data_IF_726880302650
#
_entry.id   IF_726880302650
#
_cell.length_a   1.000
_cell.length_b   1.000
_cell.length_c   1.000
_cell.angle_alpha   90.00
_cell.angle_beta   90.00
_cell.angle_gamma   90.00
#
_symmetry.space_group_name_H-M   'P 1'
#
loop_
_entity.id
_entity.type
_entity.pdbx_description
1 polymer ?
#
# COMPACT_ATOMS: atom_id res chain seq x y z
N UNK A 1 -4.48 36.02 99.35
CA UNK A 1 -4.70 37.49 98.72
C UNK A 1 -4.58 37.70 97.08
N UNK A 2 -5.28 38.31 96.60
CA UNK A 2 -5.47 38.48 95.18
C UNK A 2 -4.47 39.35 94.72
N UNK A 3 -3.25 38.87 93.40
CA UNK A 3 -3.19 40.18 92.48
C UNK A 3 -2.81 39.49 90.92
N UNK A 4 -4.35 39.97 90.21
CA UNK A 4 -4.19 39.99 88.84
C UNK A 4 -3.29 41.13 88.01
N UNK A 5 -2.36 40.69 87.02
CA UNK A 5 -2.33 42.23 86.15
C UNK A 5 -1.22 41.39 84.93
N UNK A 6 -2.58 41.78 83.81
CA UNK A 6 -2.60 42.15 82.13
C UNK A 6 -1.26 41.75 81.45
N UNK A 7 -1.47 41.24 80.45
CA UNK A 7 -0.96 41.34 79.08
C UNK A 7 -0.52 42.65 78.61
N UNK A 8 0.13 43.07 77.66
CA UNK A 8 0.29 44.00 76.64
C UNK A 8 1.11 43.36 75.65
N UNK A 9 0.22 43.46 74.40
CA UNK A 9 0.73 43.29 73.49
C UNK A 9 2.03 44.03 72.64
N UNK A 10 3.07 43.91 72.22
CA UNK A 10 4.01 44.83 70.93
C UNK A 10 3.63 44.72 69.89
N UNK A 11 4.41 45.38 69.01
CA UNK A 11 4.00 45.16 67.38
C UNK A 11 4.54 44.07 66.73
N UNK A 12 3.98 43.21 66.20
CA UNK A 12 5.03 42.58 64.92
C UNK A 12 5.30 43.08 64.05
N UNK A 13 6.15 42.66 63.47
CA UNK A 13 7.35 43.24 62.27
C UNK A 13 6.70 43.06 60.98
N UNK A 14 5.36 43.33 60.79
CA UNK A 14 4.44 43.41 59.17
C UNK A 14 4.45 44.74 58.72
N UNK A 15 4.62 45.62 59.42
CA UNK A 15 4.67 46.86 59.03
C UNK A 15 5.71 47.31 57.75
N UNK A 16 6.83 46.81 58.54
CA UNK A 16 8.26 47.16 57.06
C UNK A 16 7.87 46.91 56.31
N UNK A 17 7.51 45.69 55.68
CA UNK A 17 7.12 44.99 54.52
C UNK A 17 5.81 45.84 53.32
N UNK A 18 5.26 46.16 54.14
CA UNK A 18 4.02 47.20 53.54
C UNK A 18 4.18 48.77 53.25
N UNK A 19 5.44 49.00 54.30
CA UNK A 19 5.49 50.24 54.42
C UNK A 19 6.62 50.80 53.24
N UNK A 20 7.50 49.54 52.74
CA UNK A 20 8.32 49.69 52.09
C UNK A 20 8.07 49.51 50.54
N UNK A 21 6.91 48.69 50.27
CA UNK A 21 6.39 48.82 49.05
C UNK A 21 5.34 49.59 48.66
N UNK A 22 4.89 50.59 49.71
CA UNK A 22 4.26 51.66 49.59
C UNK A 22 4.86 52.76 49.14
N UNK A 23 6.44 53.16 49.83
CA UNK A 23 7.31 53.70 49.46
C UNK A 23 8.04 53.31 48.41
N UNK A 24 7.80 52.20 47.88
CA UNK A 24 8.19 52.16 46.31
C UNK A 24 7.06 52.54 44.93
N UNK A 25 5.93 52.42 45.54
CA UNK A 25 4.83 52.77 45.11
C UNK A 25 4.40 54.74 44.19
N UNK A 26 4.69 54.93 45.91
CA UNK A 26 4.80 56.65 46.01
C UNK A 26 5.71 57.31 45.43
N UNK A 27 7.19 56.66 45.27
CA UNK A 27 8.70 57.37 44.64
C UNK A 27 8.22 57.15 43.18
N UNK A 28 6.90 56.60 42.34
CA UNK A 28 7.14 57.43 41.13
C UNK A 28 7.77 55.34 40.29
N UNK A 29 7.37 54.59 41.02
CA UNK A 29 7.93 52.41 40.67
C UNK A 29 6.76 52.36 39.94
N UNK A 30 5.67 52.79 40.34
CA UNK A 30 4.01 52.43 39.48
C UNK A 30 4.34 52.75 38.00
N UNK A 31 4.86 53.46 37.62
CA UNK A 31 4.89 54.10 35.47
C UNK A 31 5.55 52.51 35.43
N UNK A 32 6.85 52.33 35.95
CA UNK A 32 8.01 51.19 35.91
C UNK A 32 7.45 49.98 35.80
N UNK A 33 6.47 49.39 36.49
CA UNK A 33 5.65 48.40 36.87
C UNK A 33 5.03 48.23 36.01
N UNK A 34 4.41 49.48 35.17
CA UNK A 34 3.04 49.07 34.21
C UNK A 34 3.71 48.91 32.75
N UNK A 35 5.06 49.82 32.91
CA UNK A 35 5.84 49.60 31.51
C UNK A 35 6.36 48.19 31.50
N UNK A 36 7.15 47.35 32.68
CA UNK A 36 7.72 45.84 32.35
C UNK A 36 6.29 44.66 32.12
N UNK A 37 5.10 45.33 32.36
CA UNK A 37 4.24 43.85 32.29
C UNK A 37 3.61 44.79 31.08
N UNK A 38 3.64 45.73 30.47
CA UNK A 38 3.33 46.27 28.96
C UNK A 38 4.20 45.57 28.06
N UNK A 39 5.32 45.16 28.16
CA UNK A 39 6.71 44.76 27.78
C UNK A 39 6.37 43.02 27.43
N UNK A 40 6.33 42.69 28.71
CA UNK A 40 5.50 41.27 29.13
C UNK A 40 4.54 40.60 27.75
N UNK A 41 3.76 41.22 28.10
CA UNK A 41 2.25 41.23 27.85
C UNK A 41 2.62 41.19 26.09
N UNK A 42 3.42 42.46 25.64
CA UNK A 42 3.65 42.40 24.23
C UNK A 42 4.58 41.68 23.59
N UNK A 43 5.19 41.59 24.17
CA UNK A 43 6.53 40.24 23.78
C UNK A 43 5.86 39.11 24.14
N UNK A 44 5.17 38.66 24.64
CA UNK A 44 4.39 37.25 25.00
C UNK A 44 3.35 37.38 23.77
N UNK A 45 2.46 38.21 23.63
CA UNK A 45 1.86 38.39 22.50
C UNK A 45 2.61 38.26 21.01
N UNK A 46 3.55 38.65 21.07
CA UNK A 46 4.41 39.16 19.57
C UNK A 46 4.95 37.26 19.15
N UNK A 47 5.29 36.89 20.52
CA UNK A 47 6.05 35.28 20.67
C UNK A 47 4.80 34.52 20.36
N UNK A 48 3.44 34.49 20.80
CA UNK A 48 2.16 33.83 20.20
C UNK A 48 2.43 33.92 19.10
N UNK A 49 2.22 35.04 18.23
CA UNK A 49 1.47 35.24 16.92
C UNK A 49 2.92 34.68 16.27
N UNK A 50 4.06 34.76 16.50
CA UNK A 50 4.74 34.07 15.61
C UNK A 50 4.98 32.59 15.88
N UNK A 51 4.78 32.19 16.74
CA UNK A 51 3.92 30.77 16.92
C UNK A 51 2.99 30.27 15.97
N UNK A 52 2.05 30.83 15.94
CA UNK A 52 0.88 31.06 15.39
C UNK A 52 1.36 30.79 13.98
N UNK A 53 2.07 31.99 13.27
CA UNK A 53 2.01 32.13 11.97
C UNK A 53 3.23 31.05 11.60
N UNK A 54 4.11 30.32 12.28
CA UNK A 54 4.85 29.30 12.17
C UNK A 54 4.03 28.03 11.82
N UNK A 55 3.12 27.55 13.09
CA UNK A 55 2.00 27.10 12.86
C UNK A 55 1.35 26.26 12.07
N UNK A 56 0.71 27.79 11.30
CA UNK A 56 0.07 27.73 10.11
C UNK A 56 0.82 27.53 8.87
N UNK A 57 1.74 28.17 8.45
CA UNK A 57 3.00 27.84 7.67
C UNK A 57 3.42 26.67 7.58
N UNK A 58 3.82 25.88 8.93
CA UNK A 58 4.12 23.90 9.16
C UNK A 58 2.79 23.36 8.38
N UNK A 59 2.07 23.78 8.78
CA UNK A 59 0.55 23.31 8.29
C UNK A 59 0.09 23.21 7.04
N UNK A 60 0.27 24.73 6.50
CA UNK A 60 0.42 24.64 5.06
C UNK A 60 1.81 23.86 4.01
N UNK A 61 3.02 23.45 4.77
CA UNK A 61 3.67 22.90 4.03
C UNK A 61 3.24 21.61 4.13
N UNK A 62 3.29 21.05 5.35
CA UNK A 62 2.91 19.64 5.47
C UNK A 62 1.25 19.67 4.51
N UNK A 63 0.48 20.15 4.61
CA UNK A 63 -0.15 19.54 3.54
C UNK A 63 -0.46 19.70 1.95
N UNK A 64 0.79 20.96 1.69
CA UNK A 64 1.09 20.79 -0.10
C UNK A 64 2.02 19.25 -0.16
N UNK A 65 2.58 18.96 0.84
CA UNK A 65 3.25 17.65 0.89
C UNK A 65 2.32 16.59 0.38
N UNK A 66 1.82 16.37 1.19
CA UNK A 66 0.82 15.41 1.17
C UNK A 66 -0.29 15.45 0.10
N UNK A 67 -0.57 16.56 -0.41
CA UNK A 67 -0.85 16.53 -1.87
C UNK A 67 -0.50 16.53 -2.93
N UNK A 68 0.81 16.88 -2.98
CA UNK A 68 1.67 16.02 -4.32
C UNK A 68 2.36 14.63 -4.26
N UNK A 69 2.21 14.22 -2.94
CA UNK A 69 2.33 12.63 -2.19
C UNK A 69 0.69 12.00 -2.84
N UNK A 70 -0.72 12.31 -2.74
CA UNK A 70 -1.49 11.72 -3.17
C UNK A 70 -1.89 11.82 -4.51
N UNK A 71 -2.15 13.09 -4.62
CA UNK A 71 -1.54 13.26 -6.29
C UNK A 71 -1.14 12.20 -7.55
N UNK A 72 0.39 12.40 -7.17
CA UNK A 72 1.27 11.34 -7.28
C UNK A 72 1.33 9.62 -7.26
N UNK A 73 1.03 9.50 -6.18
CA UNK A 73 0.51 7.86 -6.06
C UNK A 73 -0.68 7.48 -6.83
N UNK A 74 -2.06 8.76 -6.47
CA UNK A 74 -3.51 8.13 -7.93
C UNK A 74 -2.87 8.54 -9.08
N UNK A 75 -1.69 8.87 -9.85
CA UNK A 75 -1.48 9.17 -11.39
C UNK A 75 -0.60 7.77 -11.44
N UNK A 76 0.59 7.43 -10.42
CA UNK A 76 0.58 5.86 -10.69
C UNK A 76 0.06 4.40 -10.96
N UNK A 77 -0.89 4.86 -9.72
CA UNK A 77 -2.00 3.60 -9.87
C UNK A 77 -3.18 3.96 -10.81
N UNK A 78 -3.28 5.40 -11.50
CA UNK A 78 -4.52 5.62 -12.85
C UNK A 78 -3.38 4.82 -14.14
N UNK A 79 -1.81 5.17 -13.99
CA UNK A 79 -1.09 4.86 -15.15
C UNK A 79 -1.04 3.10 -15.06
N UNK A 80 -1.06 2.32 -14.16
CA UNK A 80 -1.30 0.96 -13.97
C UNK A 80 -2.16 0.36 -14.62
N UNK A 81 -3.50 0.97 -13.63
CA UNK A 81 -4.55 0.54 -14.45
C UNK A 81 -4.98 0.66 -15.93
N UNK A 82 -4.32 1.45 -16.36
CA UNK A 82 -4.45 2.00 -17.87
C UNK A 82 -3.50 1.07 -18.22
N UNK A 83 -2.54 0.86 -18.70
CA UNK A 83 -2.12 -0.02 -19.08
C UNK A 83 -2.14 -1.87 -19.09
N UNK A 84 -2.19 -1.78 -17.83
CA UNK A 84 -2.57 -3.42 -17.66
C UNK A 84 -4.26 -3.62 -17.90
N UNK A 85 -5.23 -2.72 -17.88
CA UNK A 85 -6.28 -2.86 -19.38
C UNK A 85 -5.53 -3.14 -20.65
N UNK A 86 -4.72 -2.24 -21.14
CA UNK A 86 -4.59 -2.10 -22.11
C UNK A 86 -3.95 -3.22 -22.79
N UNK A 87 -3.31 -4.02 -22.05
CA UNK A 87 -2.32 -5.32 -22.10
C UNK A 87 -3.28 -6.34 -22.14
N UNK A 88 -4.40 -6.82 -21.29
CA UNK A 88 -5.14 -7.93 -20.87
C UNK A 88 -6.12 -7.54 -22.43
N UNK A 89 -6.91 -6.27 -22.96
CA UNK A 89 -7.52 -6.22 -24.04
C UNK A 89 -6.20 -6.99 -25.16
N UNK A 90 -5.07 -6.00 -25.43
CA UNK A 90 -4.56 -7.02 -26.40
C UNK A 90 -3.83 -8.41 -26.31
N UNK A 91 -3.70 -8.63 -25.76
CA UNK A 91 -3.43 -10.51 -25.15
C UNK A 91 -5.09 -11.08 -25.56
N UNK A 92 -6.04 -10.65 -25.26
CA UNK A 92 -7.18 -11.27 -25.68
C UNK A 92 -7.52 -11.27 -26.96
N UNK A 93 -7.14 -9.96 -27.66
CA UNK A 93 -7.06 -10.14 -28.94
C UNK A 93 -5.93 -10.85 -30.09
N UNK A 94 -5.50 -11.96 -29.36
CA UNK A 94 -4.40 -12.69 -29.56
C UNK A 94 -4.97 -13.03 -31.16
N UNK A 95 -5.85 -13.72 -30.53
CA UNK A 95 -6.56 -14.61 -31.82
C UNK A 95 -7.82 -13.89 -32.95
N UNK A 96 -7.59 -12.48 -32.62
CA UNK A 96 -8.31 -11.42 -33.59
C UNK A 96 -9.22 -11.14 -32.77
N UNK A 97 -10.38 -11.90 -32.33
CA UNK A 97 -11.56 -11.26 -31.33
C UNK A 97 -11.92 -11.78 -30.23
N UNK A 98 -11.81 -10.92 -29.02
CA UNK A 98 -11.70 -11.06 -27.36
C UNK A 98 -13.57 -11.69 -27.69
N UNK A 99 -12.93 -13.02 -26.72
CA UNK A 99 -14.07 -13.51 -26.12
C UNK A 99 -15.09 -13.19 -25.19
N UNK A 100 -16.39 -13.45 -25.13
CA UNK A 100 -17.14 -13.38 -23.84
C UNK A 100 -16.64 -13.43 -22.28
N UNK A 101 -16.12 -14.56 -22.53
CA UNK A 101 -15.42 -15.43 -21.81
C UNK A 101 -13.76 -14.57 -21.25
N UNK A 102 -13.13 -14.35 -22.04
CA UNK A 102 -11.99 -13.16 -22.15
C UNK A 102 -12.21 -11.59 -21.31
N UNK A 103 -13.60 -11.37 -21.71
CA UNK A 103 -14.00 -10.03 -21.25
C UNK A 103 -14.02 -9.91 -20.16
N UNK A 104 -15.25 -10.95 -19.88
CA UNK A 104 -15.69 -11.13 -18.29
C UNK A 104 -14.57 -11.89 -17.46
N UNK A 105 -13.52 -12.45 -17.60
CA UNK A 105 -12.29 -12.53 -16.88
C UNK A 105 -11.35 -11.45 -16.44
N UNK A 106 -10.99 -10.79 -17.88
CA UNK A 106 -10.83 -9.06 -17.52
C UNK A 106 -11.26 -8.38 -16.58
N UNK A 107 -13.07 -8.08 -16.95
CA UNK A 107 -13.87 -7.36 -15.53
C UNK A 107 -14.31 -7.85 -14.73
N UNK A 108 -13.86 -9.19 -14.14
CA UNK A 108 -14.35 -9.58 -12.85
C UNK A 108 -12.92 -9.94 -11.90
N UNK A 109 -11.79 -9.10 -12.76
CA UNK A 109 -10.35 -9.23 -12.17
C UNK A 109 -10.50 -7.64 -11.43
N UNK A 110 -11.04 -6.90 -12.21
CA UNK A 110 -11.35 -5.04 -11.78
C UNK A 110 -11.76 -4.85 -10.26
N UNK A 111 -13.40 -5.89 -11.10
CA UNK A 111 -14.63 -5.64 -10.13
C UNK A 111 -14.13 -6.44 -8.48
N UNK A 112 -13.62 -7.94 -8.99
CA UNK A 112 -13.48 -9.19 -7.73
C UNK A 112 -12.00 -9.09 -7.04
N UNK A 113 -10.62 -8.80 -7.46
CA UNK A 113 -9.73 -9.19 -7.21
C UNK A 113 -9.28 -7.64 -6.70
N UNK A 114 -9.72 -6.19 -7.60
CA UNK A 114 -9.64 -4.99 -7.06
C UNK A 114 -11.01 -4.37 -6.37
N UNK A 115 -11.75 -4.98 -6.18
CA UNK A 115 -12.98 -4.43 -5.51
C UNK A 115 -13.24 -3.26 -5.79
N UNK A 116 -13.47 -3.17 -6.94
CA UNK A 116 -13.73 -1.61 -8.28
C UNK A 116 -15.24 -1.67 -7.82
N UNK A 117 -15.55 -0.36 -7.32
CA UNK A 117 -17.09 -0.25 -6.90
C UNK A 117 -17.82 0.30 -8.63
N UNK A 118 -18.90 0.27 -8.85
CA UNK A 118 -19.55 0.76 -10.19
C UNK A 118 -18.92 2.39 -10.79
N UNK A 119 -18.31 3.17 -10.31
CA UNK A 119 -17.93 3.98 -11.19
C UNK A 119 -16.88 3.69 -11.23
N UNK A 120 -16.00 3.29 -10.95
CA UNK A 120 -14.16 3.07 -11.10
C UNK A 120 -14.65 1.56 -12.50
N UNK A 121 -15.34 0.72 -11.92
CA UNK A 121 -16.17 0.04 -13.40
C UNK A 121 -16.28 0.41 -14.59
N UNK A 122 -16.74 1.68 -14.54
CA UNK A 122 -17.63 2.53 -15.33
C UNK A 122 -15.83 3.04 -16.25
N UNK A 123 -14.91 3.75 -15.52
CA UNK A 123 -13.62 4.02 -16.30
C UNK A 123 -13.22 2.96 -16.74
N UNK A 124 -13.33 1.54 -16.03
CA UNK A 124 -12.23 0.13 -16.63
C UNK A 124 -13.27 -0.14 -17.90
N UNK A 125 -14.40 0.14 -18.14
CA UNK A 125 -15.17 -0.15 -19.47
C UNK A 125 -14.63 1.00 -20.51
N UNK A 126 -14.30 2.05 -20.14
CA UNK A 126 -14.33 2.74 -21.16
C UNK A 126 -12.75 2.79 -21.51
N UNK A 127 -11.46 2.60 -20.56
CA UNK A 127 -10.30 1.68 -20.68
C UNK A 127 -10.68 0.30 -21.93
N UNK A 128 -11.11 -0.44 -21.68
CA UNK A 128 -11.14 -1.72 -21.99
C UNK A 128 -11.83 -1.48 -23.53
N UNK A 129 -12.84 -0.57 -23.63
CA UNK A 129 -12.77 0.19 -25.11
C UNK A 129 -11.99 0.99 -25.83
N UNK A 130 -11.29 1.41 -25.07
CA UNK A 130 -10.32 2.32 -26.06
C UNK A 130 -9.26 1.49 -26.27
N UNK A 131 -8.50 0.72 -25.42
CA UNK A 131 -7.86 -0.26 -25.29
C UNK A 131 -8.00 -1.57 -27.13
N UNK A 132 -9.21 -1.61 -27.28
CA UNK A 132 -10.05 -2.27 -28.51
C UNK A 132 -9.10 -1.76 -29.76
N UNK A 133 -9.35 -0.18 -29.67
CA UNK A 133 -8.88 0.75 -31.12
C UNK A 133 -7.62 1.37 -30.96
N UNK A 134 -6.62 0.84 -29.56
CA UNK A 134 -5.59 1.76 -29.49
C UNK A 134 -4.75 0.84 -30.44
N UNK A 135 -3.92 2.24 -31.27
CA UNK A 135 -2.78 1.74 -32.05
C UNK A 135 -1.06 0.72 -31.44
N UNK A 136 -1.47 1.23 -30.86
CA UNK A 136 0.40 0.69 -29.82
C UNK A 136 -0.04 -0.78 -29.94
N UNK A 137 1.54 -1.26 -30.49
CA UNK A 137 1.54 -2.69 -29.88
C UNK A 137 1.96 -3.28 -28.86
N UNK A 138 1.51 -4.63 -28.80
CA UNK A 138 1.42 -5.40 -27.37
C UNK A 138 3.00 -5.54 -26.74
N UNK A 139 4.11 -5.23 -27.48
CA UNK A 139 5.63 -4.62 -27.13
C UNK A 139 5.77 -3.30 -26.80
N UNK A 140 5.42 -2.55 -27.18
CA UNK A 140 5.21 -1.05 -27.03
C UNK A 140 4.59 -0.84 -25.45
N UNK A 141 3.40 -1.80 -25.33
CA UNK A 141 2.54 -1.41 -23.79
C UNK A 141 3.28 -2.36 -22.80
N UNK A 142 3.99 -3.75 -22.92
CA UNK A 142 4.84 -4.18 -22.23
C UNK A 142 6.12 -3.72 -21.91
N UNK A 143 6.61 -2.51 -22.70
CA UNK A 143 8.05 -2.45 -22.78
C UNK A 143 7.56 -1.05 -21.65
N UNK A 144 6.52 -0.15 -21.67
CA UNK A 144 6.10 0.84 -20.81
C UNK A 144 5.85 0.53 -19.55
N UNK A 145 5.01 -0.90 -19.34
CA UNK A 145 5.04 -1.58 -18.28
C UNK A 145 6.32 -2.34 -17.51
N UNK A 146 6.89 -2.87 -18.05
CA UNK A 146 8.33 -3.24 -17.88
C UNK A 146 9.08 -2.05 -16.76
N UNK A 147 8.95 -0.64 -17.58
CA UNK A 147 9.87 0.38 -17.29
C UNK A 147 9.60 1.01 -16.10
N UNK A 148 8.01 1.12 -15.98
CA UNK A 148 7.49 1.79 -14.91
C UNK A 148 7.13 1.22 -13.62
N UNK A 149 7.15 -0.29 -13.30
CA UNK A 149 7.00 -0.43 -12.84
C UNK A 149 8.16 -1.76 -12.37
N UNK A 150 8.02 -2.33 -10.90
CA UNK A 150 9.21 -3.04 -10.65
C UNK A 150 9.08 -4.53 -10.68
N UNK A 151 9.44 -5.15 -10.13
CA UNK A 151 9.39 -6.53 -10.47
C UNK A 151 8.10 -7.07 -10.39
N UNK A 152 7.15 -7.30 -9.10
CA UNK A 152 6.23 -7.55 -8.42
C UNK A 152 5.09 -7.35 -9.46
N UNK A 153 4.50 -5.86 -9.72
CA UNK A 153 3.45 -6.55 -10.58
C UNK A 153 3.54 -6.85 -11.94
N UNK A 154 4.96 -7.00 -12.20
CA UNK A 154 5.05 -8.22 -13.86
C UNK A 154 4.43 -9.70 -13.47
N UNK A 155 4.52 -9.82 -11.89
CA UNK A 155 4.01 -11.14 -11.76
C UNK A 155 2.76 -11.34 -12.15
N UNK A 156 1.97 -10.06 -11.37
CA UNK A 156 0.57 -10.01 -11.45
C UNK A 156 0.16 -9.74 -12.49
N UNK A 157 0.70 -8.87 -13.73
CA UNK A 157 0.41 -9.11 -15.30
C UNK A 157 0.52 -10.60 -15.61
N UNK A 158 1.02 -11.24 -15.80
CA UNK A 158 1.68 -12.45 -16.48
C UNK A 158 0.19 -13.23 -15.58
N UNK A 159 0.51 -13.34 -14.00
CA UNK A 159 -0.64 -14.16 -13.66
C UNK A 159 -2.07 -14.24 -14.37
N UNK A 160 -2.26 -12.58 -14.66
CA UNK A 160 -3.65 -12.44 -15.21
C UNK A 160 -4.23 -12.59 -16.54
N UNK A 161 -2.48 -12.50 -17.65
CA UNK A 161 -2.47 -13.04 -19.02
C UNK A 161 -2.93 -14.67 -19.09
N UNK A 162 -2.22 -15.34 -18.27
CA UNK A 162 -3.06 -16.36 -18.13
C UNK A 162 -4.02 -17.09 -17.48
N UNK A 163 -4.59 -16.17 -16.79
CA UNK A 163 -6.43 -16.12 -16.54
C UNK A 163 -6.89 -15.57 -17.76
N UNK A 164 -6.96 -15.03 -18.57
CA UNK A 164 -7.36 -14.35 -19.47
C UNK A 164 -7.31 -16.02 -20.75
N UNK A 165 -6.08 -16.47 -21.37
CA UNK A 165 -6.58 -17.85 -21.97
C UNK A 165 -6.85 -18.61 -22.02
N UNK A 166 -6.72 -19.02 -20.45
CA UNK A 166 -8.02 -20.42 -19.37
C UNK A 166 -8.66 -19.73 -19.18
N UNK A 167 -9.05 -19.04 -19.17
CA UNK A 167 -11.26 -18.46 -19.68
C UNK A 167 -12.16 -19.05 -20.86
N UNK A 168 -11.27 -19.47 -21.58
CA UNK A 168 -11.58 -20.68 -22.85
C UNK A 168 -11.49 -21.70 -22.18
N UNK A 169 -12.60 -22.49 -22.99
CA UNK A 169 -12.30 -24.04 -22.59
C UNK A 169 -11.57 -24.92 -23.08
N UNK A 170 -10.61 -24.55 -24.40
CA UNK A 170 -9.18 -24.73 -24.40
C UNK A 170 -8.57 -23.34 -24.55
N UNK A 171 -7.14 -23.89 -24.14
CA UNK A 171 -6.21 -22.85 -24.25
C UNK A 171 -5.01 -23.78 -25.50
N UNK A 172 -4.74 -22.85 -26.81
CA UNK A 172 -3.75 -23.07 -27.66
C UNK A 172 -2.63 -22.93 -27.21
N UNK A 173 -1.82 -24.13 -28.32
CA UNK A 173 -0.19 -24.10 -27.91
C UNK A 173 0.41 -22.77 -28.27
N UNK A 174 -0.47 -21.91 -29.25
CA UNK A 174 0.19 -20.41 -29.43
C UNK A 174 0.23 -19.35 -28.60
N UNK A 175 -0.86 -19.29 -27.82
CA UNK A 175 -1.08 -18.47 -26.44
C UNK A 175 -0.69 -18.74 -25.36
N UNK A 176 -0.27 -20.10 -25.44
CA UNK A 176 1.13 -20.62 -24.38
C UNK A 176 2.07 -20.18 -24.61
N UNK A 177 2.55 -20.28 -26.04
CA UNK A 177 3.84 -19.76 -26.88
C UNK A 177 3.53 -17.82 -26.59
N UNK A 178 2.81 -17.56 -26.56
CA UNK A 178 2.42 -15.81 -26.01
C UNK A 178 2.05 -15.34 -24.60
N UNK A 179 1.99 -16.25 -23.77
CA UNK A 179 2.04 -16.17 -22.25
C UNK A 179 4.03 -16.03 -21.84
N UNK A 180 4.29 -17.22 -22.58
CA UNK A 180 5.88 -17.43 -22.12
C UNK A 180 6.60 -16.46 -23.09
N UNK A 181 6.35 -16.15 -23.86
CA UNK A 181 7.04 -14.79 -24.63
C UNK A 181 6.42 -13.34 -23.63
N UNK A 182 5.75 -12.99 -23.66
CA UNK A 182 5.31 -11.79 -22.44
C UNK A 182 6.05 -11.90 -21.37
N UNK A 183 6.06 -13.33 -20.76
CA UNK A 183 6.88 -13.47 -19.48
C UNK A 183 8.41 -13.80 -19.94
N UNK A 184 8.88 -13.69 -20.75
CA UNK A 184 10.38 -13.43 -20.97
C UNK A 184 10.34 -12.21 -21.51
N UNK A 185 9.62 -11.75 -21.94
CA UNK A 185 9.50 -9.52 -22.25
C UNK A 185 9.56 -9.11 -20.77
N UNK A 186 9.04 -9.04 -20.16
CA UNK A 186 8.77 -8.67 -18.71
C UNK A 186 9.94 -9.28 -17.50
N UNK A 187 10.79 -9.84 -18.29
CA UNK A 187 12.36 -10.59 -17.31
C UNK A 187 12.18 -11.05 -15.92
N UNK A 188 10.76 -11.70 -16.05
CA UNK A 188 10.09 -12.75 -15.37
C UNK A 188 11.40 -13.78 -14.84
N UNK A 189 11.89 -14.89 -13.66
CA UNK A 189 12.57 -15.40 -13.29
C UNK A 189 12.12 -16.65 -13.83
N UNK A 190 13.01 -17.62 -13.59
CA UNK A 190 12.20 -18.89 -14.80
C UNK A 190 11.57 -19.77 -13.51
N UNK A 191 11.83 -19.76 -12.38
CA UNK A 191 11.26 -20.30 -10.98
C UNK A 191 9.59 -19.79 -10.64
N UNK A 192 9.87 -17.94 -10.94
CA UNK A 192 8.67 -17.28 -10.56
C UNK A 192 7.60 -17.58 -12.11
N UNK A 193 8.00 -17.72 -12.93
CA UNK A 193 6.88 -17.95 -14.15
C UNK A 193 6.70 -19.46 -14.32
N UNK A 194 7.72 -20.63 -13.87
CA UNK A 194 7.19 -21.40 -13.57
C UNK A 194 6.27 -21.85 -12.29
N UNK A 195 6.65 -21.43 -11.77
CA UNK A 195 5.56 -21.55 -10.71
C UNK A 195 3.35 -20.71 -11.01
N UNK A 196 4.00 -19.77 -11.69
CA UNK A 196 2.20 -18.93 -12.39
C UNK A 196 2.29 -20.37 -13.41
N UNK A 197 2.40 -20.71 -14.17
CA UNK A 197 2.69 -21.70 -15.32
C UNK A 197 1.85 -22.68 -14.90
N UNK A 198 2.43 -23.36 -13.91
CA UNK A 198 2.02 -24.84 -13.57
C UNK A 198 0.77 -24.60 -12.78
N UNK A 199 0.61 -24.01 -12.12
CA UNK A 199 -0.96 -23.39 -11.44
C UNK A 199 -2.06 -23.46 -12.04
N UNK A 200 -2.15 -22.84 -13.49
CA UNK A 200 -3.05 -23.55 -14.97
C UNK A 200 -3.12 -24.42 -15.31
N UNK A 201 -1.56 -24.81 -16.01
CA UNK A 201 -1.56 -26.11 -16.89
C UNK A 201 -2.01 -27.50 -15.95
N UNK A 202 -1.95 -27.35 -14.79
CA UNK A 202 -2.42 -29.12 -14.19
C UNK A 202 -3.94 -28.26 -13.48
N UNK A 203 -4.59 -27.28 -13.69
CA UNK A 203 -6.01 -26.91 -13.07
C UNK A 203 -6.75 -27.47 -14.18
N UNK A 204 -6.14 -27.64 -15.89
CA UNK A 204 -6.67 -28.43 -16.88
C UNK A 204 -6.97 -29.82 -16.81
N UNK A 205 -6.47 -30.64 -15.76
CA UNK A 205 -6.47 -31.88 -15.42
C UNK A 205 -7.46 -32.59 -14.02
N UNK A 206 -8.66 -32.96 -14.44
CA UNK A 206 -9.67 -33.55 -13.95
C UNK A 206 -9.17 -34.12 -12.35
N UNK A 207 -8.12 -34.13 -11.80
CA UNK A 207 -7.79 -34.87 -10.84
C UNK A 207 -5.96 -34.58 -10.32
N UNK A 208 -6.07 -33.91 -9.94
CA UNK A 208 -5.15 -32.62 -9.00
C UNK A 208 -5.52 -33.44 -7.79
N UNK A 209 -4.59 -33.84 -6.70
CA UNK A 209 -4.85 -34.31 -5.01
C UNK A 209 -4.66 -32.82 -4.61
N UNK A 210 -4.84 -32.50 -3.69
CA UNK A 210 -4.52 -31.28 -2.88
C UNK A 210 -3.08 -31.12 -2.55
N UNK A 211 -2.44 -31.95 -1.96
CA UNK A 211 -1.05 -31.83 -1.72
C UNK A 211 -0.30 -31.49 -3.02
N UNK A 212 -0.67 -31.84 -4.48
CA UNK A 212 0.11 -31.76 -5.49
C UNK A 212 -0.16 -30.34 -5.89
N UNK A 213 -1.74 -29.53 -5.81
CA UNK A 213 -1.69 -28.27 -5.68
C UNK A 213 -0.44 -27.45 -4.25
N UNK A 214 -0.86 -28.19 -3.79
CA UNK A 214 0.30 -27.31 -2.32
C UNK A 214 1.86 -27.07 -2.75
N UNK A 215 2.05 -28.41 -3.44
CA UNK A 215 3.70 -28.30 -3.89
C UNK A 215 3.33 -27.31 -5.35
N UNK A 216 2.43 -27.20 -6.05
CA UNK A 216 2.63 -26.39 -7.20
C UNK A 216 2.64 -24.77 -6.71
N UNK A 217 1.61 -24.38 -6.09
CA UNK A 217 1.43 -23.02 -5.13
C UNK A 217 2.77 -22.52 -4.60
N UNK A 218 3.85 -23.76 -4.28
CA UNK A 218 4.83 -23.69 -3.85
C UNK A 218 6.08 -22.86 -4.60
N UNK A 219 5.41 -23.74 -6.15
CA UNK A 219 6.72 -23.71 -7.20
C UNK A 219 7.61 -25.23 -7.72
N UNK A 220 7.44 -26.16 -6.33
CA UNK A 220 7.86 -27.29 -6.20
C UNK A 220 7.48 -28.63 -6.52
N UNK A 221 8.35 -29.57 -6.83
CA UNK A 221 7.67 -31.11 -7.47
C UNK A 221 7.06 -31.49 -6.32
N UNK A 222 6.30 -32.60 -6.27
CA UNK A 222 5.55 -33.53 -5.20
C UNK A 222 7.01 -34.68 -5.00
N UNK A 223 6.86 -34.25 -3.43
CA UNK A 223 7.72 -35.36 -3.11
C UNK A 223 9.38 -34.40 -2.67
N UNK A 224 9.15 -32.67 -2.71
CA UNK A 224 10.31 -32.31 -2.05
C UNK A 224 10.70 -31.76 -0.91
N UNK A 225 11.98 -31.85 -0.80
CA UNK A 225 12.46 -31.95 0.58
C UNK A 225 11.73 -30.64 2.12
N UNK A 226 11.89 -30.95 3.06
CA UNK A 226 10.89 -29.96 3.68
C UNK A 226 11.83 -28.90 4.05
N UNK A 227 13.58 -29.06 3.39
CA UNK A 227 14.37 -27.69 3.46
C UNK A 227 14.20 -27.10 2.15
N UNK A 228 13.78 -27.44 0.86
CA UNK A 228 12.91 -26.95 -0.13
C UNK A 228 11.97 -26.29 0.01
N UNK A 229 11.01 -26.81 0.36
CA UNK A 229 9.67 -26.23 1.18
C UNK A 229 9.98 -24.84 1.83
N UNK A 230 10.75 -25.09 3.07
CA UNK A 230 11.14 -23.73 3.38
C UNK A 230 11.62 -22.80 2.41
N UNK A 231 12.29 -23.16 1.99
CA UNK A 231 13.45 -22.31 0.82
C UNK A 231 12.38 -21.09 -0.17
N UNK A 232 11.25 -22.34 -0.33
CA UNK A 232 10.31 -21.71 -1.74
C UNK A 232 9.14 -21.18 -0.71
N UNK A 233 8.76 -21.26 0.24
CA UNK A 233 7.87 -20.19 1.26
C UNK A 233 8.87 -18.89 1.41
N UNK A 234 9.46 -19.31 2.18
CA UNK A 234 10.71 -17.73 2.19
C UNK A 234 10.47 -17.01 1.41
N UNK A 235 10.76 -17.32 -0.10
CA UNK A 235 11.41 -16.45 -1.31
C UNK A 235 10.02 -15.75 -1.64
N UNK A 236 8.73 -16.80 -1.69
CA UNK A 236 7.45 -16.40 -2.38
C UNK A 236 6.96 -15.40 -1.44
N UNK A 237 7.42 -15.86 0.06
CA UNK A 237 6.65 -14.74 1.03
C UNK A 237 7.07 -13.22 0.86
N UNK A 238 8.55 -13.09 0.73
CA UNK A 238 9.35 -11.72 0.12
C UNK A 238 8.86 -11.45 -1.25
N UNK A 239 8.57 -12.03 -2.25
CA UNK A 239 7.95 -11.73 -3.56
C UNK A 239 6.54 -11.29 -3.52
N UNK A 240 5.48 -11.90 -2.96
CA UNK A 240 4.46 -11.97 -2.68
C UNK A 240 3.74 -10.65 -1.35
N UNK A 241 4.67 -9.87 -0.42
CA UNK A 241 4.25 -9.27 0.38
C UNK A 241 3.58 -8.02 -0.16
N UNK A 242 2.99 -7.86 0.66
CA UNK A 242 1.60 -6.51 0.39
C UNK A 242 2.27 -5.33 0.46
N UNK A 243 3.30 -5.12 1.57
CA UNK A 243 4.00 -3.62 1.30
C UNK A 243 4.80 -3.61 -0.63
N UNK A 244 5.20 -4.21 -0.76
CA UNK A 244 5.32 -4.46 -2.42
C UNK A 244 4.56 -3.39 -3.49
N UNK A 245 3.89 -4.06 -3.34
CA UNK A 245 2.64 -3.39 -4.04
C UNK A 245 1.91 -2.25 -3.34
N UNK A 246 2.01 -1.93 -2.34
CA UNK A 246 0.83 -0.97 -1.51
C UNK A 246 0.62 0.98 -2.03
N UNK A 247 2.62 1.18 -2.86
CA UNK A 247 2.04 2.38 -3.70
C UNK A 247 1.33 2.51 -4.61
N UNK A 248 0.28 1.17 -5.56
CA UNK A 248 -0.31 0.63 -6.46
C UNK A 248 -1.78 1.27 -5.75
N UNK A 249 -2.09 0.90 -4.73
CA UNK A 249 -3.41 1.10 -4.07
C UNK A 249 -3.83 0.27 -3.18
N UNK A 250 -4.54 0.07 -2.09
CA UNK A 250 -5.13 -0.84 -1.13
C UNK A 250 -5.91 -2.13 -2.16
N UNK A 251 -6.60 -2.07 -2.86
CA UNK A 251 -6.66 -2.76 -3.57
C UNK A 251 -5.67 -3.80 -4.09
N UNK A 252 -4.32 -3.61 -4.72
CA UNK A 252 -3.31 -4.39 -4.94
C UNK A 252 -2.66 -5.20 -3.55
N UNK A 253 -2.81 -4.28 -2.76
CA UNK A 253 -2.44 -5.13 -1.74
C UNK A 253 -3.31 -6.08 -1.39
N UNK A 254 -4.22 -5.80 -1.75
CA UNK A 254 -5.33 -7.14 -0.96
C UNK A 254 -4.83 -8.28 -2.03
N UNK A 255 -4.36 -7.85 -3.52
CA UNK A 255 -4.14 -9.16 -3.91
C UNK A 255 -2.89 -9.90 -3.87
N UNK A 256 -2.35 -8.97 -3.35
CA UNK A 256 -0.87 -9.30 -2.51
C UNK A 256 -1.17 -10.47 -1.47
N UNK A 257 -2.32 -9.80 -0.48
CA UNK A 257 -2.80 -10.54 0.26
C UNK A 257 -3.38 -12.02 0.22
N UNK A 258 -4.02 -12.04 -0.57
CA UNK A 258 -4.66 -13.35 -1.13
C UNK A 258 -3.89 -14.31 -1.38
N UNK A 259 -2.46 -13.52 -2.29
CA UNK A 259 -1.58 -15.06 -2.85
C UNK A 259 -0.84 -15.55 -1.54
N UNK A 260 -0.62 -14.50 -0.69
CA UNK A 260 0.01 -14.87 0.48
C UNK A 260 -0.51 -15.66 1.40
N UNK A 261 -2.22 -15.59 1.56
CA UNK A 261 -2.58 -16.71 2.31
C UNK A 261 -2.59 -17.83 1.38
N UNK A 262 -2.95 -18.23 0.17
CA UNK A 262 -2.76 -19.03 -0.66
C UNK A 262 -1.07 -19.92 -0.29
N UNK A 263 -0.58 -19.14 -0.49
CA UNK A 263 1.27 -20.24 0.27
C UNK A 263 1.33 -20.14 1.39
N UNK A 264 0.53 -19.47 2.46
CA UNK A 264 0.47 -19.95 4.00
C UNK A 264 -0.10 -21.14 4.06
N UNK A 265 -1.35 -21.59 3.31
CA UNK A 265 -2.57 -22.58 3.47
C UNK A 265 -1.63 -23.77 3.27
N UNK A 266 -0.60 -23.42 1.62
CA UNK A 266 0.55 -24.63 0.85
C UNK A 266 1.11 -25.24 1.86
N UNK A 267 2.18 -24.15 2.74
CA UNK A 267 3.37 -24.16 3.46
C UNK A 267 2.81 -24.96 4.90
N UNK A 268 1.50 -24.86 5.43
CA UNK A 268 1.08 -25.28 6.61
C UNK A 268 1.08 -26.76 6.50
N UNK A 269 -0.24 -27.10 5.17
CA UNK A 269 -0.34 -28.71 5.03
C UNK A 269 1.08 -29.11 4.74
N UNK A 270 1.57 -28.78 4.26
CA UNK A 270 2.94 -29.60 3.74
C UNK A 270 3.67 -30.18 4.69
N UNK A 271 4.08 -28.62 5.39
CA UNK A 271 4.67 -28.62 7.19
C UNK A 271 4.24 -29.87 7.81
N UNK A 272 3.10 -29.92 8.17
CA UNK A 272 1.93 -30.62 8.84
C UNK A 272 2.17 -31.98 8.33
N UNK A 273 2.52 -32.41 7.16
CA UNK A 273 2.64 -33.51 6.20
C UNK A 273 4.12 -34.07 6.99
N UNK A 274 5.08 -33.48 6.82
CA UNK A 274 5.82 -33.91 6.89
C UNK A 274 6.44 -34.13 8.25
N UNK A 275 5.90 -33.24 9.39
CA UNK A 275 6.16 -33.84 10.82
C UNK A 275 5.12 -34.56 10.87
N UNK A 276 4.09 -35.44 10.31
CA UNK A 276 3.59 -36.68 10.77
C UNK A 276 4.16 -37.98 10.23
N UNK A 277 5.01 -37.82 9.20
CA UNK A 277 5.88 -38.30 8.46
C UNK A 277 6.75 -39.26 9.34
N UNK A 278 7.54 -38.49 10.32
CA UNK A 278 8.40 -38.37 11.13
C UNK A 278 8.28 -38.48 12.85
#
# INVERSE_FOLDING_TARGET
MRYEYHYHNQPGCGGCLLVVALILLALGGAPLLINVIGILLSTGLFLFLALFVAFWAFSFYIRRKVSEYEQAQTESRKNFVSLLAHILVKVAQFDGNITRAELQTIKNFFRTHLHYNQNQMFWVNELIKDATHNPDSLETLLEQFKSSFAYEPRLILVELVYQVFFSNERVTEQELAQARNIAAFLELSSYDFQTIQSRYIHRQRTAVNLEQQYYEVLGLQPGASFEEIKKAYRKLSMTYHPDKVGHLGEEFKGVAEEKMKEINAAYQYLKTKFNNQH
#
